data_IF_246199952565
#
_entry.id   IF_246199952565
#
_cell.length_a   1.000
_cell.length_b   1.000
_cell.length_c   1.000
_cell.angle_alpha   90.00
_cell.angle_beta   90.00
_cell.angle_gamma   90.00
#
_symmetry.space_group_name_H-M   'P 1'
#
loop_
_entity.id
_entity.type
_entity.pdbx_description
1 polymer ?
#
# COMPACT_ATOMS: atom_id res chain seq x y z
N UNK A 1 60.46 -24.24 -3.32
CA UNK A 1 60.12 -23.42 -1.69
C UNK A 1 58.60 -22.41 -2.79
N UNK A 2 57.39 -22.97 -2.24
CA UNK A 2 56.07 -22.14 -1.59
C UNK A 2 55.40 -21.78 -3.41
N UNK A 3 54.09 -22.12 -3.18
CA UNK A 3 53.44 -21.87 -4.47
C UNK A 3 53.06 -20.53 -4.10
N UNK A 4 52.47 -19.67 -4.80
CA UNK A 4 50.90 -19.05 -4.96
C UNK A 4 50.68 -18.55 -5.93
N UNK A 5 49.40 -19.11 -6.33
CA UNK A 5 48.16 -19.00 -7.49
C UNK A 5 47.34 -17.95 -6.86
N UNK A 6 47.37 -16.83 -7.74
CA UNK A 6 46.50 -15.63 -7.14
C UNK A 6 45.78 -15.02 -9.24
N UNK A 7 44.82 -15.57 -9.57
CA UNK A 7 43.54 -15.46 -8.86
C UNK A 7 42.42 -14.51 -8.99
N UNK A 8 41.53 -15.50 -10.23
CA UNK A 8 40.60 -14.53 -10.84
C UNK A 8 39.71 -13.93 -9.83
N UNK A 9 39.44 -12.79 -10.36
CA UNK A 9 38.05 -11.87 -9.80
C UNK A 9 37.97 -11.16 -10.99
N UNK A 10 37.28 -11.51 -11.56
CA UNK A 10 36.08 -10.67 -12.62
C UNK A 10 34.90 -9.86 -11.54
N UNK A 11 35.35 -8.29 -11.88
CA UNK A 11 34.30 -7.34 -11.40
C UNK A 11 33.31 -7.67 -12.78
N UNK A 12 32.26 -8.23 -11.86
CA UNK A 12 30.95 -8.36 -12.55
C UNK A 12 30.15 -7.20 -11.88
N UNK A 13 30.20 -6.12 -12.49
CA UNK A 13 29.35 -5.02 -11.91
C UNK A 13 28.16 -5.48 -12.49
N UNK A 14 27.41 -5.85 -11.36
CA UNK A 14 25.96 -5.95 -10.97
C UNK A 14 25.04 -5.40 -11.88
N UNK A 15 24.55 -5.29 -12.68
CA UNK A 15 23.09 -4.57 -13.45
C UNK A 15 22.24 -4.32 -12.24
N UNK A 16 21.98 -3.88 -11.38
CA UNK A 16 20.76 -4.10 -11.05
C UNK A 16 19.87 -3.21 -11.25
N UNK A 17 18.96 -4.12 -11.67
CA UNK A 17 17.86 -3.67 -12.31
C UNK A 17 17.13 -2.98 -11.43
N UNK A 18 16.87 -1.53 -10.92
CA UNK A 18 15.69 -0.75 -10.29
C UNK A 18 14.47 -1.19 -11.28
N UNK A 19 14.40 -2.48 -10.49
CA UNK A 19 12.54 -3.03 -10.61
C UNK A 19 11.99 -1.58 -10.36
N UNK A 20 11.35 -1.21 -11.70
CA UNK A 20 10.68 -0.41 -11.47
C UNK A 20 9.37 -1.18 -11.51
N UNK A 21 9.12 -0.94 -10.55
CA UNK A 21 7.52 -1.13 -9.74
C UNK A 21 6.52 0.40 -10.47
N UNK A 22 6.57 -0.19 -11.77
CA UNK A 22 5.32 0.25 -12.89
C UNK A 22 4.26 -0.54 -12.88
N UNK A 23 4.15 -1.21 -11.53
CA UNK A 23 2.29 -1.74 -11.68
C UNK A 23 1.41 -0.10 -11.84
N UNK A 24 1.77 0.51 -12.93
CA UNK A 24 0.62 1.47 -13.65
C UNK A 24 -0.56 0.11 -14.14
N UNK A 25 -0.53 -0.62 -13.04
CA UNK A 25 -2.38 -1.30 -13.35
C UNK A 25 -3.45 -0.06 -14.31
N UNK A 26 -3.65 0.06 -15.49
CA UNK A 26 -4.22 0.77 -16.22
C UNK A 26 -5.91 -0.06 -15.70
N UNK A 27 -6.77 0.38 -14.86
CA UNK A 27 -7.45 -0.08 -14.07
C UNK A 27 -8.66 0.47 -15.18
N UNK A 28 -9.60 -0.14 -15.43
CA UNK A 28 -10.79 0.26 -15.92
C UNK A 28 -11.38 0.95 -14.89
N UNK A 29 -12.42 2.13 -15.28
CA UNK A 29 -13.33 2.86 -14.23
C UNK A 29 -13.71 1.93 -13.63
N UNK A 30 -15.23 0.62 -14.00
CA UNK A 30 -15.47 -0.08 -13.56
C UNK A 30 -14.60 -0.75 -12.44
N UNK A 31 -13.64 -0.90 -12.93
CA UNK A 31 -12.43 -1.76 -11.74
C UNK A 31 -12.29 -1.07 -10.50
N UNK A 32 -11.54 0.17 -11.11
CA UNK A 32 -11.42 1.40 -10.04
C UNK A 32 -12.40 1.71 -9.02
N UNK A 33 -14.01 1.86 -9.42
CA UNK A 33 -15.26 1.86 -8.50
C UNK A 33 -15.30 0.39 -7.51
N UNK A 34 -15.09 -0.66 -8.07
CA UNK A 34 -14.96 -2.05 -7.24
C UNK A 34 -14.07 -1.68 -6.04
N UNK A 35 -12.74 -1.63 -6.37
CA UNK A 35 -11.65 -1.29 -5.58
C UNK A 35 -11.95 -0.36 -4.50
N UNK A 36 -12.08 0.57 -5.33
CA UNK A 36 -12.45 1.81 -4.33
C UNK A 36 -13.83 1.25 -3.48
N UNK A 37 -15.05 0.88 -3.88
CA UNK A 37 -15.95 0.20 -2.87
C UNK A 37 -15.50 -0.50 -1.89
N UNK A 38 -14.82 -1.73 -2.21
CA UNK A 38 -14.34 -2.89 -1.75
C UNK A 38 -13.32 -2.01 -0.28
N UNK A 39 -12.30 -1.57 -0.58
CA UNK A 39 -11.35 -0.58 0.27
C UNK A 39 -12.34 0.12 0.89
N UNK A 40 -13.06 1.36 0.63
CA UNK A 40 -13.84 1.74 1.34
C UNK A 40 -14.53 0.93 2.45
N UNK A 41 -15.09 -0.35 2.38
CA UNK A 41 -15.62 -0.83 2.93
C UNK A 41 -14.12 -1.60 4.45
N UNK A 42 -13.88 -1.67 4.00
CA UNK A 42 -12.47 -2.22 5.02
C UNK A 42 -12.18 -1.06 5.79
N UNK A 43 -11.88 0.22 5.37
CA UNK A 43 -11.56 1.38 6.18
C UNK A 43 -13.14 1.50 7.27
N UNK A 44 -14.02 1.52 6.63
CA UNK A 44 -15.20 1.75 7.50
C UNK A 44 -15.28 0.46 8.57
N UNK A 45 -14.60 -0.38 8.38
CA UNK A 45 -14.71 -1.63 9.27
C UNK A 45 -13.81 -1.50 10.57
N UNK A 46 -12.60 -1.01 9.95
CA UNK A 46 -11.37 -0.74 10.74
C UNK A 46 -11.32 0.38 11.59
N UNK A 47 -12.82 1.55 11.02
CA UNK A 47 -13.16 2.44 12.04
C UNK A 47 -14.01 2.33 13.15
N UNK A 48 -15.14 1.11 12.43
CA UNK A 48 -15.64 0.60 13.77
C UNK A 48 -15.03 -0.25 15.01
N UNK A 49 -14.26 -1.32 14.75
CA UNK A 49 -13.46 -1.95 15.66
C UNK A 49 -12.41 -1.04 16.10
N UNK A 50 -11.70 0.37 15.66
CA UNK A 50 -10.78 1.34 16.45
C UNK A 50 -11.97 2.22 17.01
N UNK A 51 -13.07 2.30 16.99
CA UNK A 51 -14.19 3.40 18.03
C UNK A 51 -14.29 2.80 19.20
N UNK A 52 -14.64 1.32 19.81
CA UNK A 52 -15.06 0.45 20.54
C UNK A 52 -13.95 0.02 21.39
N UNK A 53 -12.75 0.05 21.04
CA UNK A 53 -11.45 0.07 21.76
C UNK A 53 -10.48 1.05 22.90
N UNK A 54 -9.85 0.42 23.81
CA UNK A 54 -9.09 1.64 24.35
C UNK A 54 -7.82 1.57 23.94
N UNK A 55 -7.72 2.05 22.67
CA UNK A 55 -6.51 2.74 22.08
C UNK A 55 -5.90 3.65 22.38
N UNK A 56 -4.74 3.11 23.65
CA UNK A 56 -3.59 3.82 24.11
C UNK A 56 -2.25 4.64 23.08
N UNK A 57 -3.14 4.49 21.43
CA UNK A 57 -1.72 5.29 20.98
C UNK A 57 -1.81 6.58 20.67
N UNK A 58 -0.69 6.90 21.09
CA UNK A 58 -0.55 8.88 21.24
C UNK A 58 -0.69 9.34 19.47
N UNK A 59 -2.04 8.95 18.56
CA UNK A 59 -2.14 9.78 17.45
C UNK A 59 -2.52 10.84 17.87
N UNK A 60 -1.53 12.01 17.32
CA UNK A 60 -2.20 13.57 16.94
C UNK A 60 -3.30 13.54 16.07
N UNK A 61 -4.42 14.25 16.66
CA UNK A 61 -5.30 14.81 16.49
C UNK A 61 -6.30 15.25 14.82
N UNK A 62 -5.04 15.10 14.34
CA UNK A 62 -4.95 15.89 12.82
C UNK A 62 -4.28 14.55 11.65
N UNK A 63 -3.74 13.87 12.40
CA UNK A 63 -3.32 12.13 11.60
C UNK A 63 -4.54 10.66 11.94
N UNK A 64 -4.61 10.77 10.66
CA UNK A 64 -5.25 9.06 10.64
C UNK A 64 -4.98 8.40 12.07
N UNK A 65 -6.32 7.91 12.86
CA UNK A 65 -5.79 7.43 13.82
C UNK A 65 -5.15 6.11 13.88
N UNK A 66 -4.19 4.90 14.26
CA UNK A 66 -2.82 4.26 13.93
C UNK A 66 -3.87 3.34 13.91
N UNK A 67 -4.78 3.22 15.19
CA UNK A 67 -5.54 1.78 14.93
C UNK A 67 -6.20 1.92 13.46
N UNK A 68 -6.44 2.94 13.00
CA UNK A 68 -7.41 2.33 11.45
C UNK A 68 -5.90 1.73 10.30
N UNK A 69 -4.91 2.59 10.43
CA UNK A 69 -3.85 2.33 9.49
C UNK A 69 -3.58 1.39 9.71
N UNK A 70 -3.23 0.69 11.16
CA UNK A 70 -2.68 -0.39 11.09
C UNK A 70 -3.91 -1.57 10.90
N UNK A 71 -5.00 -1.49 11.65
CA UNK A 71 -5.92 -2.43 10.83
C UNK A 71 -6.32 -2.60 9.21
N UNK A 72 -6.50 -1.49 8.26
CA UNK A 72 -6.32 -1.41 7.11
C UNK A 72 -5.09 -1.80 6.44
N UNK A 73 -3.67 -1.82 6.58
CA UNK A 73 -2.88 -2.17 5.98
C UNK A 73 -2.79 -3.66 6.28
N UNK A 74 -2.96 -4.17 7.63
CA UNK A 74 -3.10 -5.72 8.10
C UNK A 74 -4.40 -6.28 7.04
N UNK A 75 -5.70 -6.13 6.95
CA UNK A 75 -6.72 -6.78 5.51
C UNK A 75 -6.31 -6.41 4.47
N UNK A 76 -5.78 -5.09 4.36
CA UNK A 76 -5.53 -5.27 2.30
C UNK A 76 -4.63 -6.32 2.38
N UNK A 77 -3.76 -6.63 3.13
CA UNK A 77 -2.46 -7.59 3.00
C UNK A 77 -2.96 -9.27 3.23
N UNK A 78 -3.93 -9.20 3.39
CA UNK A 78 -5.15 -10.64 3.79
C UNK A 78 -5.68 -10.97 2.63
N UNK A 79 -6.18 -9.99 2.27
CA UNK A 79 -6.58 -10.51 0.83
C UNK A 79 -6.42 -10.60 0.15
N UNK A 80 -5.30 -11.68 -0.03
CA UNK A 80 -4.55 -11.93 -0.93
C UNK A 80 -4.65 -11.25 -2.52
N UNK A 81 -5.42 -9.90 -2.56
CA UNK A 81 -5.51 -9.53 -4.03
C UNK A 81 -4.22 -8.20 -4.06
N UNK A 82 -3.76 -8.87 -5.42
CA UNK A 82 -2.60 -8.00 -5.96
C UNK A 82 -3.50 -6.81 -6.79
N UNK A 83 -4.97 -6.45 -7.06
CA UNK A 83 -4.67 -5.09 -7.27
C UNK A 83 -5.52 -4.17 -6.44
N UNK A 84 -6.09 -4.85 -5.23
CA UNK A 84 -6.59 -4.14 -4.17
C UNK A 84 -5.15 -3.95 -3.29
N UNK A 85 -3.98 -4.50 -3.41
CA UNK A 85 -3.03 -4.46 -2.54
C UNK A 85 -2.57 -2.59 -3.87
N UNK A 86 -1.90 -2.67 -4.89
CA UNK A 86 -1.77 -1.95 -5.84
C UNK A 86 -2.72 -0.45 -5.85
N UNK A 87 -3.96 -0.59 -5.85
CA UNK A 87 -5.23 0.30 -5.50
C UNK A 87 -4.43 1.00 -4.50
N UNK A 88 -4.35 0.27 -3.11
CA UNK A 88 -4.37 0.77 -1.86
C UNK A 88 -2.88 1.97 -1.88
N UNK A 89 -1.86 1.28 -2.77
CA UNK A 89 -0.62 1.80 -2.37
C UNK A 89 -0.52 3.10 -3.28
N UNK A 90 -1.37 3.14 -3.90
CA UNK A 90 -1.19 4.27 -5.17
C UNK A 90 -1.72 5.45 -4.96
N UNK A 91 -2.95 5.54 -3.87
CA UNK A 91 -3.88 6.45 -2.87
C UNK A 91 -2.87 7.52 -2.41
N UNK A 92 -3.07 8.72 -2.06
CA UNK A 92 -2.28 9.64 -1.05
C UNK A 92 -2.99 9.23 -0.19
N UNK A 93 -2.02 9.32 1.29
CA UNK A 93 -2.36 9.31 2.84
C UNK A 93 -3.01 9.70 3.07
N UNK A 94 -3.79 10.87 2.86
CA UNK A 94 -4.64 12.03 3.27
C UNK A 94 -6.11 11.46 2.49
N UNK A 95 -6.35 10.33 1.80
CA UNK A 95 -7.71 9.68 1.17
C UNK A 95 -7.59 8.48 1.47
N UNK A 96 -6.49 7.59 1.83
CA UNK A 96 -6.58 6.34 1.53
C UNK A 96 -6.65 5.84 2.94
N UNK A 97 -6.87 6.00 3.96
CA UNK A 97 -7.60 5.42 5.25
C UNK A 97 -9.15 6.32 5.42
N UNK A 98 -9.68 7.16 5.04
CA UNK A 98 -10.57 8.22 4.74
C UNK A 98 -12.15 7.18 4.41
N UNK A 99 -13.02 7.06 4.87
CA UNK A 99 -14.29 6.40 4.17
C UNK A 99 -15.06 7.65 3.64
N UNK A 100 -15.04 8.46 3.84
CA UNK A 100 -16.07 9.95 2.96
C UNK A 100 -15.13 10.04 2.03
N UNK A 101 -14.35 9.46 1.43
CA UNK A 101 -13.45 10.03 -0.15
C UNK A 101 -14.51 9.39 -1.54
N UNK A 102 -14.80 10.20 -2.12
CA UNK A 102 -15.45 10.11 -3.41
C UNK A 102 -14.77 9.34 -4.20
N UNK A 103 -15.57 8.53 -5.38
CA UNK A 103 -15.29 7.99 -6.51
C UNK A 103 -14.50 9.03 -7.52
N UNK A 104 -14.84 10.43 -7.86
CA UNK A 104 -14.43 10.93 -8.28
C UNK A 104 -13.32 11.72 -7.81
N UNK A 105 -13.15 11.96 -6.61
CA UNK A 105 -11.16 12.35 -5.52
C UNK A 105 -10.53 10.98 -6.10
N UNK A 106 -10.84 9.59 -6.12
CA UNK A 106 -10.00 8.56 -6.24
C UNK A 106 -9.54 8.56 -7.84
N UNK A 107 -10.39 8.31 -8.32
CA UNK A 107 -10.09 8.45 -9.91
C UNK A 107 -9.35 9.28 -10.78
N UNK A 108 -9.22 10.61 -9.93
CA UNK A 108 -8.49 11.45 -10.53
C UNK A 108 -6.89 10.94 -10.00
N UNK A 109 -6.56 10.39 -9.51
CA UNK A 109 -5.24 9.39 -9.12
C UNK A 109 -4.59 8.27 -9.85
N UNK A 110 -5.45 8.16 -11.06
CA UNK A 110 -5.33 6.59 -11.88
C UNK A 110 -5.43 6.97 -13.01
N UNK A 111 -5.82 8.50 -13.58
CA UNK A 111 -5.75 8.91 -14.78
C UNK A 111 -4.56 9.85 -15.32
#
# INVERSE_FOLDING_TARGET
MKHTLAGFVAFASLVLPFSSVQAASDFSTDQLRSLNNEHTRIVRQAQRVCSVGPFTGVVRRNQSNGCIVGDVERHVRSVDDANMLTFHQSLPLRVRYSSERSFGQVERYFQ
#
